data_IF_307911118022
#
_entry.id   IF_307911118022
#
_cell.length_a   1.000
_cell.length_b   1.000
_cell.length_c   1.000
_cell.angle_alpha   90.00
_cell.angle_beta   90.00
_cell.angle_gamma   90.00
#
_symmetry.space_group_name_H-M   'P 1'
#
loop_
_entity.id
_entity.type
_entity.pdbx_description
1 polymer ?
#
# COMPACT_ATOMS: atom_id res chain seq x y z
N UNK A 1 17.96 5.35 -21.75
CA UNK A 1 17.21 4.76 -21.75
C UNK A 1 16.52 3.76 -21.22
N UNK A 2 16.24 4.04 -19.94
CA UNK A 2 16.17 2.69 -18.92
C UNK A 2 14.56 3.54 -18.39
N UNK A 3 14.87 4.63 -18.33
CA UNK A 3 13.45 5.37 -18.37
C UNK A 3 12.51 5.98 -19.21
N UNK A 4 11.13 6.40 -19.03
CA UNK A 4 10.38 6.57 -20.29
C UNK A 4 9.69 5.92 -21.16
N UNK A 5 9.15 5.89 -22.19
CA UNK A 5 8.06 5.17 -22.65
C UNK A 5 9.47 4.03 -23.61
N UNK A 6 8.45 2.84 -23.58
CA UNK A 6 9.02 1.49 -23.98
C UNK A 6 10.39 1.56 -23.53
N UNK A 7 10.80 1.71 -21.78
CA UNK A 7 11.50 1.39 -21.11
C UNK A 7 11.25 0.36 -19.76
N UNK A 8 11.91 0.30 -18.74
CA UNK A 8 11.47 -0.38 -17.93
C UNK A 8 9.98 0.14 -17.34
N UNK A 9 9.11 -1.08 -16.97
CA UNK A 9 7.96 -0.64 -16.42
C UNK A 9 8.35 -0.14 -14.78
N UNK A 10 7.12 0.86 -14.37
CA UNK A 10 7.51 1.55 -13.24
C UNK A 10 8.49 2.87 -13.60
N UNK A 11 9.10 3.12 -14.61
CA UNK A 11 9.90 4.43 -14.55
C UNK A 11 9.63 5.03 -16.31
N UNK A 12 8.00 5.05 -16.09
CA UNK A 12 7.70 5.84 -17.47
C UNK A 12 7.73 7.48 -17.46
N UNK A 13 7.85 8.03 -16.25
CA UNK A 13 7.83 9.54 -16.16
C UNK A 13 9.19 9.92 -15.82
N UNK A 14 10.17 9.21 -16.10
CA UNK A 14 11.46 8.95 -15.36
C UNK A 14 12.41 9.31 -16.47
N UNK A 15 11.68 10.08 -17.54
CA UNK A 15 12.13 11.43 -18.84
C UNK A 15 11.61 12.59 -18.39
N UNK A 16 10.85 13.02 -17.57
CA UNK A 16 9.87 13.86 -17.14
C UNK A 16 10.66 14.76 -15.88
N UNK A 17 10.86 16.36 -15.72
CA UNK A 17 10.79 16.72 -14.85
C UNK A 17 10.03 15.96 -13.42
N UNK A 18 10.53 16.62 -12.40
CA UNK A 18 9.44 16.06 -11.04
C UNK A 18 8.04 16.59 -11.02
N UNK A 19 8.33 18.12 -11.07
CA UNK A 19 7.20 19.03 -11.21
C UNK A 19 6.36 18.76 -12.19
N UNK A 20 6.54 18.55 -13.36
CA UNK A 20 5.56 18.22 -14.50
C UNK A 20 5.29 17.09 -14.43
N UNK A 21 5.88 16.03 -13.48
CA UNK A 21 5.07 14.54 -13.37
C UNK A 21 3.70 14.71 -12.10
N UNK A 22 3.77 15.32 -11.49
CA UNK A 22 2.78 16.09 -10.35
C UNK A 22 1.55 16.91 -10.91
N UNK A 23 2.13 17.84 -11.89
CA UNK A 23 0.88 18.13 -12.71
C UNK A 23 0.35 17.33 -13.99
N UNK A 24 0.49 16.37 -14.43
CA UNK A 24 0.03 15.54 -15.58
C UNK A 24 -1.06 14.67 -14.59
N UNK A 25 -0.17 14.06 -13.22
CA UNK A 25 -0.93 13.67 -12.28
C UNK A 25 -2.46 14.29 -12.01
N UNK A 26 -2.04 15.33 -11.92
CA UNK A 26 -3.44 16.28 -11.43
C UNK A 26 -4.19 16.47 -13.13
N UNK A 27 -3.40 16.41 -14.09
CA UNK A 27 -4.58 15.96 -15.42
C UNK A 27 -5.02 15.00 -15.30
N UNK A 28 -4.85 14.10 -14.89
CA UNK A 28 -5.43 13.05 -15.08
C UNK A 28 -6.81 12.60 -14.28
N UNK A 29 -6.38 12.81 -12.85
CA UNK A 29 -7.40 13.03 -12.10
C UNK A 29 -8.58 13.89 -12.00
N UNK A 30 -8.28 15.24 -12.87
CA UNK A 30 -9.15 16.26 -13.05
C UNK A 30 -10.18 16.01 -14.31
N UNK A 31 -9.25 15.42 -15.19
CA UNK A 31 -10.44 14.40 -16.21
C UNK A 31 -10.74 13.44 -15.63
N UNK A 32 -10.27 12.73 -14.78
CA UNK A 32 -11.41 11.37 -14.26
C UNK A 32 -12.69 11.94 -13.37
N UNK A 33 -12.69 12.43 -12.18
CA UNK A 33 -13.12 13.55 -12.07
C UNK A 33 -14.68 14.42 -12.47
N UNK A 34 -14.10 15.06 -13.40
CA UNK A 34 -15.25 15.53 -14.50
C UNK A 34 -15.91 14.70 -15.58
N UNK A 35 -15.17 13.31 -16.25
CA UNK A 35 -15.74 12.28 -17.30
C UNK A 35 -16.46 11.28 -16.05
N UNK A 36 -16.22 10.99 -15.27
CA UNK A 36 -16.85 9.62 -14.11
C UNK A 36 -18.09 10.52 -13.26
N UNK A 37 -17.74 11.69 -12.88
CA UNK A 37 -18.99 11.86 -11.77
C UNK A 37 -19.27 13.08 -11.66
N UNK A 38 -18.65 13.86 -13.08
CA UNK A 38 -19.28 15.54 -12.81
C UNK A 38 -18.59 16.77 -12.14
N UNK A 39 -17.61 16.46 -11.58
CA UNK A 39 -17.18 16.87 -10.92
C UNK A 39 -15.61 17.93 -11.22
N UNK A 40 -16.13 19.24 -11.09
CA UNK A 40 -15.03 19.84 -11.74
C UNK A 40 -14.27 20.66 -10.76
N UNK A 41 -13.25 19.63 -10.67
CA UNK A 41 -11.81 19.89 -9.55
C UNK A 41 -10.88 20.07 -10.28
N UNK A 42 -9.64 20.38 -9.68
CA UNK A 42 -8.34 20.44 -9.94
C UNK A 42 -7.67 20.22 -8.76
N UNK A 43 -7.15 18.61 -8.68
CA UNK A 43 -6.16 18.42 -7.65
C UNK A 43 -4.92 18.93 -7.78
N UNK A 44 -4.83 18.90 -5.89
CA UNK A 44 -3.25 19.35 -6.01
C UNK A 44 -2.78 17.77 -5.55
N UNK A 45 -1.46 17.57 -6.49
CA UNK A 45 -0.33 16.52 -6.38
C UNK A 45 0.76 16.79 -5.67
N UNK A 46 1.14 16.60 -4.38
CA UNK A 46 1.81 17.02 -3.18
C UNK A 46 2.95 16.26 -3.40
N UNK A 47 4.02 16.65 -3.15
CA UNK A 47 5.36 16.03 -2.65
C UNK A 47 5.52 14.99 -1.26
N UNK A 48 5.43 13.67 -1.81
CA UNK A 48 5.70 13.05 -0.14
C UNK A 48 7.49 13.72 0.41
N UNK A 49 7.17 13.43 1.95
CA UNK A 49 8.57 13.85 2.23
C UNK A 49 9.47 13.11 1.96
N UNK A 50 10.63 14.37 1.40
CA UNK A 50 12.13 14.27 1.21
C UNK A 50 11.80 13.45 -0.08
N UNK A 51 10.70 13.84 -0.75
CA UNK A 51 10.50 13.20 -2.41
C UNK A 51 11.40 14.66 -3.52
N UNK A 52 11.62 15.89 -3.00
CA UNK A 52 12.00 16.66 -4.10
C UNK A 52 13.65 17.03 -3.60
N UNK A 53 13.73 16.52 -2.33
CA UNK A 53 15.34 16.40 -2.10
C UNK A 53 16.02 15.56 -2.81
N UNK A 54 15.22 14.22 -2.62
CA UNK A 54 15.94 12.91 -3.35
C UNK A 54 15.54 13.06 -5.06
N UNK A 55 14.85 13.99 -5.61
CA UNK A 55 14.51 14.42 -7.04
C UNK A 55 13.76 13.08 -7.28
N UNK A 56 12.87 12.63 -6.48
CA UNK A 56 11.74 11.40 -6.79
C UNK A 56 12.47 10.01 -7.00
N UNK A 57 14.03 9.73 -6.25
CA UNK A 57 14.95 8.65 -6.11
C UNK A 57 14.86 7.82 -5.08
N UNK A 58 15.29 7.20 -4.37
CA UNK A 58 15.42 6.10 -3.32
C UNK A 58 14.21 6.32 -2.44
N UNK A 59 13.10 5.93 -2.87
CA UNK A 59 12.00 6.17 -2.14
C UNK A 59 11.13 4.55 -1.97
N UNK A 60 11.60 3.91 -3.06
CA UNK A 60 10.72 2.26 -3.31
C UNK A 60 10.68 0.99 -2.12
N UNK A 61 10.39 1.27 -1.33
CA UNK A 61 10.73 -0.18 -0.17
C UNK A 61 10.11 -1.30 -0.13
N UNK A 62 9.76 -1.77 -1.97
CA UNK A 62 9.54 -2.92 -2.48
C UNK A 62 9.74 -3.13 -3.70
N UNK A 63 10.28 -3.79 -4.37
CA UNK A 63 10.55 -3.92 -5.18
C UNK A 63 11.00 -5.67 -6.14
N UNK A 64 9.38 -5.87 -7.45
CA UNK A 64 9.63 -6.99 -8.19
C UNK A 64 10.71 -7.16 -9.26
N UNK A 65 11.28 -7.81 -9.39
CA UNK A 65 12.68 -8.18 -10.65
C UNK A 65 11.89 -9.78 -11.27
N UNK A 66 11.91 -9.71 -12.69
CA UNK A 66 12.01 -10.96 -13.13
C UNK A 66 13.13 -11.16 -13.93
N UNK A 67 13.49 -12.33 -14.34
CA UNK A 67 14.40 -13.29 -14.82
C UNK A 67 14.14 -14.06 -16.22
N UNK A 68 14.62 -13.63 -17.37
CA UNK A 68 14.56 -14.08 -18.40
C UNK A 68 15.20 -15.48 -18.78
N UNK A 69 14.49 -15.81 -19.89
CA UNK A 69 15.59 -17.45 -20.24
C UNK A 69 17.12 -17.45 -19.95
N UNK A 70 17.99 -16.40 -20.03
CA UNK A 70 19.43 -16.20 -20.45
C UNK A 70 19.94 -16.25 -19.03
N UNK A 71 19.03 -15.60 -18.01
CA UNK A 71 19.02 -15.69 -16.13
C UNK A 71 19.45 -14.16 -16.00
N UNK A 72 18.93 -13.14 -16.39
CA UNK A 72 19.17 -11.94 -16.72
C UNK A 72 18.10 -11.20 -15.93
N UNK A 73 18.72 -10.70 -15.13
CA UNK A 73 17.36 -9.84 -13.78
C UNK A 73 16.98 -8.67 -13.95
N UNK A 74 15.78 -8.36 -14.35
CA UNK A 74 15.52 -6.85 -13.86
C UNK A 74 14.01 -6.86 -14.59
N UNK A 75 13.43 -5.30 -14.07
CA UNK A 75 12.02 -4.82 -14.40
C UNK A 75 11.63 -5.97 -15.98
N UNK A 76 9.63 -6.19 -16.09
CA UNK A 76 9.63 -5.59 -17.05
C UNK A 76 9.61 -4.59 -18.26
N UNK A 77 9.26 -4.83 -18.98
CA UNK A 77 9.60 -3.70 -19.84
C UNK A 77 7.94 -2.90 -19.81
N UNK A 78 7.66 -1.88 -20.10
CA UNK A 78 6.23 -1.04 -19.96
C UNK A 78 5.51 -1.84 -20.92
N UNK A 79 4.10 -2.42 -20.68
CA UNK A 79 3.25 -3.36 -21.23
C UNK A 79 3.78 -4.58 -22.02
N UNK A 80 4.58 -5.24 -21.23
CA UNK A 80 5.08 -6.55 -21.65
C UNK A 80 5.54 -7.40 -20.57
N UNK A 81 6.24 -8.63 -21.36
CA UNK A 81 6.87 -9.06 -20.43
C UNK A 81 8.60 -9.40 -20.44
N UNK A 82 8.80 -8.76 -21.50
CA UNK A 82 10.21 -8.70 -21.82
C UNK A 82 11.00 -7.97 -20.70
N UNK A 83 11.82 -9.03 -20.19
CA UNK A 83 13.02 -8.35 -18.88
C UNK A 83 13.67 -7.57 -19.47
N UNK A 84 14.03 -6.41 -18.91
CA UNK A 84 14.68 -4.92 -19.59
C UNK A 84 16.59 -5.45 -18.30
N UNK A 85 17.54 -5.40 -19.02
CA UNK A 85 18.67 -5.67 -18.03
C UNK A 85 18.88 -3.73 -17.66
N UNK A 86 18.71 -3.58 -16.32
CA UNK A 86 19.04 -2.22 -15.81
C UNK A 86 20.76 -2.80 -15.06
N UNK A 87 21.26 -1.29 -14.83
CA UNK A 87 22.42 -1.23 -14.26
C UNK A 87 22.08 -0.88 -12.83
N UNK A 88 21.22 -0.14 -11.93
CA UNK A 88 21.03 0.44 -10.97
C UNK A 88 19.29 -0.20 -10.98
N UNK A 89 18.79 0.26 -9.91
CA UNK A 89 17.46 0.66 -9.42
C UNK A 89 17.47 1.85 -8.96
N UNK A 90 17.54 2.92 -9.25
CA UNK A 90 17.02 4.10 -8.44
C UNK A 90 16.17 4.78 -7.94
N UNK A 91 15.39 4.14 -8.25
CA UNK A 91 13.62 4.02 -7.63
C UNK A 91 13.68 3.64 -5.96
N UNK A 92 14.77 2.36 -6.05
CA UNK A 92 14.56 1.51 -4.70
C UNK A 92 15.28 2.66 -3.88
N UNK A 93 15.31 2.14 -2.16
CA UNK A 93 16.12 2.26 -1.43
C UNK A 93 17.23 1.50 -1.43
N UNK A 94 18.14 2.09 -0.90
CA UNK A 94 19.66 1.70 -0.70
C UNK A 94 19.96 0.21 -0.47
N UNK A 95 19.30 -0.43 0.56
CA UNK A 95 19.38 -1.88 0.93
C UNK A 95 18.68 -2.31 -0.17
N UNK A 96 17.97 -1.98 -0.63
CA UNK A 96 17.48 -3.14 -1.82
C UNK A 96 18.50 -3.21 -3.10
N UNK A 97 19.28 -2.11 -3.52
CA UNK A 97 20.17 -1.15 -4.41
C UNK A 97 21.17 -2.52 -4.01
N UNK A 98 21.79 -2.55 -3.02
CA UNK A 98 22.72 -2.69 -2.39
C UNK A 98 23.17 -4.36 -2.60
N UNK A 99 21.67 -4.94 -2.61
CA UNK A 99 21.30 -6.30 -2.63
C UNK A 99 21.97 -6.81 -4.27
N UNK A 100 21.85 -5.54 -5.23
CA UNK A 100 22.52 -6.20 -6.85
C UNK A 100 22.03 -7.02 -7.34
N UNK A 101 21.07 -7.84 -7.32
CA UNK A 101 19.74 -8.72 -8.26
C UNK A 101 20.22 -8.62 -9.16
N UNK A 102 20.08 -7.46 -9.58
CA UNK A 102 20.03 -6.89 -10.99
C UNK A 102 21.46 -6.60 -11.66
N UNK A 103 22.73 -7.24 -10.99
CA UNK A 103 23.84 -7.59 -11.53
C UNK A 103 24.28 -9.17 -11.82
N UNK A 104 23.46 -9.81 -10.84
CA UNK A 104 23.66 -11.09 -10.74
C UNK A 104 22.80 -12.00 -11.95
N UNK A 105 23.78 -13.57 -12.17
CA UNK A 105 22.96 -14.42 -13.23
C UNK A 105 22.05 -15.79 -12.75
N UNK A 106 20.50 -15.60 -12.45
CA UNK A 106 19.91 -16.64 -12.17
C UNK A 106 19.24 -17.63 -13.19
N UNK A 107 19.83 -19.21 -12.64
CA UNK A 107 18.89 -20.08 -13.68
C UNK A 107 17.72 -20.55 -13.02
N UNK A 108 17.22 -21.09 -13.64
CA UNK A 108 15.70 -21.76 -13.42
C UNK A 108 15.25 -20.59 -12.30
N UNK A 109 14.93 -19.20 -12.26
CA UNK A 109 14.36 -18.46 -11.25
C UNK A 109 13.49 -17.68 -12.42
N UNK A 110 12.02 -17.59 -12.01
CA UNK A 110 11.14 -16.72 -12.55
C UNK A 110 11.24 -14.98 -11.85
N UNK A 111 10.98 -15.38 -11.07
CA UNK A 111 11.02 -13.54 -10.13
C UNK A 111 11.81 -14.01 -8.64
N UNK A 112 12.14 -12.38 -8.78
CA UNK A 112 12.34 -12.28 -7.35
C UNK A 112 11.78 -11.08 -6.55
N UNK A 113 11.53 -11.12 -5.59
CA UNK A 113 10.64 -10.03 -4.91
C UNK A 113 11.34 -9.50 -3.88
N UNK A 114 11.62 -8.47 -3.68
CA UNK A 114 12.76 -7.77 -2.58
C UNK A 114 11.27 -7.11 -1.57
N UNK A 115 11.65 -6.51 -0.02
CA UNK A 115 10.99 -5.89 0.92
C UNK A 115 11.89 -5.33 1.41
N UNK A 116 11.94 -4.02 1.79
CA UNK A 116 12.65 -3.75 2.94
C UNK A 116 11.59 -2.77 3.89
N UNK A 117 11.65 -2.96 5.46
CA UNK A 117 10.73 -2.50 6.82
C UNK A 117 11.47 -1.15 6.86
N UNK A 118 10.35 -0.47 7.31
CA UNK A 118 10.59 1.37 8.22
C UNK A 118 11.89 0.75 9.33
N UNK A 119 12.04 -0.34 9.62
CA UNK A 119 12.89 -0.87 10.86
C UNK A 119 14.18 -1.29 10.17
N UNK A 120 14.35 -1.53 8.61
CA UNK A 120 15.93 -1.70 8.14
C UNK A 120 15.87 -3.29 7.83
N UNK A 121 14.79 -3.98 8.40
CA UNK A 121 15.13 -5.52 8.36
C UNK A 121 14.61 -5.70 6.54
N UNK A 122 15.57 -6.49 6.05
CA UNK A 122 15.21 -6.70 4.83
C UNK A 122 15.05 -8.47 4.51
N UNK A 123 13.96 -8.27 3.21
CA UNK A 123 13.44 -9.86 2.92
C UNK A 123 13.43 -9.77 1.35
N UNK A 124 13.89 -11.13 0.94
CA UNK A 124 13.41 -11.60 -0.29
C UNK A 124 13.02 -13.01 -0.42
N UNK A 125 12.31 -12.94 -2.05
CA UNK A 125 11.49 -14.31 -2.31
C UNK A 125 12.13 -14.04 -3.24
N UNK A 126 13.08 -15.45 -3.51
CA UNK A 126 12.81 -15.92 -5.23
C UNK A 126 12.36 -17.29 -5.43
N UNK A 127 11.54 -17.09 -6.23
CA UNK A 127 10.13 -17.50 -6.82
C UNK A 127 9.01 -17.70 -5.36
N UNK A 128 9.08 -19.66 -5.03
CA UNK A 128 8.36 -19.32 -3.88
C UNK A 128 9.15 -19.67 -2.20
N UNK A 129 10.07 -19.04 -2.65
CA UNK A 129 11.53 -19.44 -1.18
C UNK A 129 11.52 -17.80 -0.51
N UNK A 130 11.16 -17.99 0.94
CA UNK A 130 11.50 -16.62 1.27
C UNK A 130 12.76 -17.03 2.04
N UNK A 131 13.02 -15.66 2.14
CA UNK A 131 14.88 -15.61 2.57
C UNK A 131 15.14 -14.60 3.32
N UNK A 132 15.96 -13.92 4.34
CA UNK A 132 15.67 -12.78 5.33
C UNK A 132 15.15 -13.19 6.54
N UNK A 133 14.03 -11.96 6.77
CA UNK A 133 13.28 -11.92 7.92
C UNK A 133 11.93 -12.50 7.45
N UNK A 134 11.77 -13.40 8.53
CA UNK A 134 10.10 -13.89 8.29
C UNK A 134 9.01 -13.11 8.38
N UNK A 135 9.26 -12.15 9.26
CA UNK A 135 7.79 -11.01 9.02
C UNK A 135 8.79 -9.91 9.66
N UNK A 136 8.24 -8.49 8.39
CA UNK A 136 8.20 -7.47 8.86
C UNK A 136 8.06 -6.55 9.52
N UNK A 137 8.72 -5.46 10.35
CA UNK A 137 8.09 -4.43 11.04
C UNK A 137 8.06 -3.44 10.19
N UNK A 138 6.25 -2.70 10.54
CA UNK A 138 6.64 -1.35 9.94
C UNK A 138 5.86 -0.27 11.23
N UNK A 139 6.62 0.90 10.97
CA UNK A 139 6.00 1.77 12.04
C UNK A 139 5.50 3.04 11.32
N UNK A 140 4.46 2.65 11.35
CA UNK A 140 3.59 4.65 11.04
C UNK A 140 2.56 5.00 12.25
N UNK A 141 2.24 6.04 12.64
CA UNK A 141 1.93 7.21 13.22
C UNK A 141 1.44 6.69 14.55
N UNK A 142 3.06 6.29 15.01
CA UNK A 142 3.19 5.49 16.55
C UNK A 142 2.76 4.53 16.67
N UNK A 143 2.49 3.53 15.82
CA UNK A 143 1.99 1.89 15.69
C UNK A 143 2.92 1.22 15.10
N UNK A 144 3.39 0.56 15.89
CA UNK A 144 3.80 -0.98 14.80
C UNK A 144 3.39 -2.10 14.49
N UNK A 145 3.32 -2.39 13.17
CA UNK A 145 3.10 -3.23 12.63
C UNK A 145 3.99 -4.37 11.84
N UNK A 146 3.32 -5.64 11.66
CA UNK A 146 3.93 -6.92 11.65
C UNK A 146 3.33 -7.28 10.27
N UNK A 147 4.13 -7.42 9.27
CA UNK A 147 3.44 -8.23 7.86
C UNK A 147 4.42 -9.45 7.87
N UNK A 148 3.24 -9.98 7.71
CA UNK A 148 4.39 -12.14 7.06
C UNK A 148 4.57 -11.57 5.57
N UNK A 149 5.80 -12.53 5.30
CA UNK A 149 6.38 -12.33 4.47
C UNK A 149 6.00 -12.33 3.01
N UNK A 150 5.97 -11.48 2.34
CA UNK A 150 5.31 -11.23 0.81
C UNK A 150 4.23 -10.67 0.92
N UNK A 151 3.51 -9.94 2.64
CA UNK A 151 2.43 -9.34 2.45
C UNK A 151 2.26 -8.36 1.99
N UNK A 152 1.25 -7.38 1.71
CA UNK A 152 1.11 -5.66 1.35
C UNK A 152 1.76 -4.91 1.78
N UNK A 153 2.29 -4.10 1.48
CA UNK A 153 2.75 -2.84 1.97
C UNK A 153 3.11 -2.03 1.51
N UNK A 154 2.27 -0.47 1.45
CA UNK A 154 2.95 0.47 0.42
C UNK A 154 4.35 0.63 0.26
N UNK A 155 4.97 1.05 -1.07
CA UNK A 155 5.70 0.85 -1.31
C UNK A 155 6.47 2.08 -1.64
N UNK A 156 5.78 3.28 -1.52
CA UNK A 156 7.04 4.29 -0.93
C UNK A 156 6.76 4.73 0.42
N UNK A 157 8.10 4.63 0.99
CA UNK A 157 8.88 4.72 1.95
C UNK A 157 8.24 5.57 3.24
N UNK A 158 7.59 6.57 3.03
CA UNK A 158 6.11 7.53 3.62
C UNK A 158 5.44 7.53 3.36
N UNK A 159 4.48 6.33 2.60
CA UNK A 159 3.26 6.64 2.14
C UNK A 159 2.15 6.15 3.18
N UNK A 160 2.65 5.50 4.54
CA UNK A 160 1.75 5.14 5.57
C UNK A 160 1.75 6.09 6.29
N UNK A 161 2.78 6.96 6.54
CA UNK A 161 2.90 8.11 7.45
C UNK A 161 1.73 9.07 6.80
N UNK A 162 2.23 9.38 5.56
CA UNK A 162 1.37 10.37 4.64
C UNK A 162 -0.18 10.08 4.81
N UNK A 163 -0.53 8.79 4.53
CA UNK A 163 -1.89 8.33 4.30
C UNK A 163 -2.76 8.07 5.47
N UNK A 164 -2.16 7.77 6.79
CA UNK A 164 -2.45 8.04 7.68
C UNK A 164 -2.50 9.57 8.20
N UNK A 165 -1.67 10.66 8.01
CA UNK A 165 -1.58 11.66 8.32
C UNK A 165 -3.29 12.12 7.49
N UNK A 166 -3.53 11.98 6.57
CA UNK A 166 -4.27 12.31 5.72
C UNK A 166 -5.52 11.92 6.30
N UNK A 167 -6.07 10.57 6.94
CA UNK A 167 -7.49 9.97 6.92
C UNK A 167 -7.59 10.60 8.25
N UNK A 168 -6.74 10.49 9.09
CA UNK A 168 -6.50 11.39 10.49
C UNK A 168 -6.82 12.64 10.57
N UNK A 169 -6.71 13.53 9.56
CA UNK A 169 -7.14 15.04 9.51
C UNK A 169 -8.74 14.80 9.29
N UNK A 170 -8.91 14.57 7.86
CA UNK A 170 -10.43 13.93 7.80
C UNK A 170 -11.06 13.97 9.21
N UNK A 171 -10.91 12.82 9.56
CA UNK A 171 -11.75 11.97 10.81
C UNK A 171 -11.55 13.75 11.48
N UNK A 172 -10.67 14.58 11.73
CA UNK A 172 -10.08 15.54 12.89
C UNK A 172 -11.44 16.65 12.51
N UNK A 173 -11.56 16.71 11.24
CA UNK A 173 -12.63 17.71 10.76
C UNK A 173 -14.02 17.51 11.11
N UNK A 174 -14.31 16.05 10.63
CA UNK A 174 -15.50 15.54 10.29
C UNK A 174 -16.29 15.19 11.84
N UNK A 175 -15.50 14.70 12.90
CA UNK A 175 -15.48 13.88 13.90
C UNK A 175 -15.61 12.26 13.43
N UNK A 176 -15.38 11.65 14.69
CA UNK A 176 -15.77 9.84 14.57
C UNK A 176 -16.89 9.71 15.67
N UNK A 177 -17.37 8.84 15.40
CA UNK A 177 -18.30 8.17 16.80
C UNK A 177 -17.94 7.32 17.25
N UNK A 178 -16.85 7.07 18.18
CA UNK A 178 -16.62 5.75 18.85
C UNK A 178 -17.04 4.58 18.90
N UNK A 179 -18.69 4.90 19.36
CA UNK A 179 -19.60 3.79 19.63
C UNK A 179 -20.45 2.87 18.58
N UNK A 180 -20.08 4.09 17.16
CA UNK A 180 -20.81 3.63 15.74
C UNK A 180 -20.04 2.24 15.62
N UNK A 181 -20.81 1.62 14.60
CA UNK A 181 -19.96 0.56 13.99
C UNK A 181 -19.22 0.66 12.51
N UNK A 182 -18.36 1.33 12.82
CA UNK A 182 -17.62 2.16 12.02
C UNK A 182 -16.54 0.74 10.91
N UNK A 183 -16.32 1.15 9.80
CA UNK A 183 -15.51 0.40 8.68
C UNK A 183 -14.31 0.73 8.65
N UNK A 184 -13.65 -0.18 8.16
CA UNK A 184 -11.92 0.07 7.33
C UNK A 184 -12.36 -1.11 6.24
N UNK A 185 -12.62 -0.76 5.08
CA UNK A 185 -12.79 -1.47 3.93
C UNK A 185 -11.60 -1.65 3.08
N UNK A 186 -11.01 -3.12 2.50
CA UNK A 186 -9.44 -2.95 2.26
C UNK A 186 -8.94 -2.88 3.18
N UNK A 187 -8.99 -3.32 4.59
CA UNK A 187 -8.50 -2.93 5.81
C UNK A 187 -6.78 -3.38 5.92
N UNK A 188 -6.43 -4.36 4.67
CA UNK A 188 -5.06 -4.53 4.52
C UNK A 188 -4.31 -5.45 5.95
N UNK A 189 -3.39 -5.08 6.31
CA UNK A 189 -2.82 -5.59 8.03
C UNK A 189 -3.17 -4.71 9.36
N UNK A 190 -4.38 -3.57 8.98
CA UNK A 190 -4.74 -2.96 9.91
C UNK A 190 -4.66 -1.73 10.19
N UNK A 191 -4.07 -1.20 9.11
CA UNK A 191 -3.32 0.30 8.99
C UNK A 191 -3.95 1.66 9.49
N UNK A 192 -5.26 2.05 9.08
CA UNK A 192 -6.24 2.64 9.15
C UNK A 192 -6.60 3.06 10.23
N UNK A 193 -7.42 1.44 10.77
CA UNK A 193 -7.87 1.31 11.91
C UNK A 193 -6.88 1.41 12.99
N UNK A 194 -5.76 1.34 12.86
CA UNK A 194 -4.89 1.30 14.01
C UNK A 194 -4.36 2.26 14.13
N UNK A 195 -4.11 3.02 13.36
CA UNK A 195 -3.57 4.90 13.53
C UNK A 195 -4.67 5.39 14.17
N UNK A 196 -6.19 5.15 13.81
CA UNK A 196 -7.01 6.14 13.83
C UNK A 196 -7.33 5.85 15.55
N UNK A 197 -7.36 4.72 15.86
CA UNK A 197 -7.68 4.29 17.30
C UNK A 197 -6.20 4.33 18.44
N UNK A 198 -5.07 4.90 17.85
CA UNK A 198 -3.97 5.71 18.48
C UNK A 198 -4.37 6.88 18.97
N UNK A 199 -4.99 7.82 17.75
CA UNK A 199 -4.94 9.43 17.52
C UNK A 199 -6.85 9.28 18.62
N UNK A 200 -7.48 8.35 18.24
CA UNK A 200 -8.86 9.44 18.68
C UNK A 200 -9.59 8.22 20.14
N UNK A 201 -8.38 6.90 20.46
CA UNK A 201 -8.65 6.22 21.46
C UNK A 201 -8.99 4.51 21.32
N UNK A 202 -8.66 4.05 22.33
CA UNK A 202 -8.98 2.74 22.00
C UNK A 202 -10.14 1.92 22.66
N UNK A 203 -11.51 2.69 22.60
CA UNK A 203 -12.53 1.84 22.79
C UNK A 203 -13.09 2.11 21.32
N UNK A 204 -12.24 2.49 19.85
CA UNK A 204 -12.96 2.70 18.83
C UNK A 204 -13.80 1.38 18.29
N UNK A 205 -14.60 1.18 18.58
CA UNK A 205 -15.62 0.54 17.24
C UNK A 205 -15.71 0.17 16.09
N UNK A 206 -14.23 -0.50 15.76
CA UNK A 206 -14.15 -0.72 13.82
C UNK A 206 -14.28 -1.72 13.89
N UNK A 207 -14.96 -2.19 12.10
CA UNK A 207 -14.49 -3.45 11.69
C UNK A 207 -13.97 -3.77 10.74
N UNK A 208 -12.51 -3.93 10.64
CA UNK A 208 -11.69 -4.13 9.03
C UNK A 208 -11.62 -5.43 8.22
N UNK A 209 -11.81 -4.89 6.91
CA UNK A 209 -12.48 -6.19 6.46
C UNK A 209 -11.01 -6.20 5.52
N UNK A 210 -10.99 -7.44 5.33
CA UNK A 210 -10.04 -7.63 4.07
C UNK A 210 -10.20 -9.14 3.46
N UNK A 211 -9.90 -9.27 1.89
CA UNK A 211 -9.93 -10.53 1.68
C UNK A 211 -8.66 -11.71 1.68
N UNK A 212 -7.79 -11.03 1.54
CA UNK A 212 -6.20 -12.33 1.98
C UNK A 212 -6.47 -12.34 3.56
N UNK A 213 -6.15 -13.92 3.25
CA UNK A 213 -6.04 -15.19 5.00
C UNK A 213 -4.78 -14.37 6.13
N UNK A 214 -4.15 -14.16 5.07
CA UNK A 214 -2.66 -13.81 5.94
C UNK A 214 -2.73 -12.23 5.88
N UNK A 215 -2.97 -11.68 5.35
CA UNK A 215 -3.24 -10.02 5.95
C UNK A 215 -4.48 -9.82 6.96
N UNK A 216 -5.43 -10.72 6.75
CA UNK A 216 -6.45 -10.54 8.37
C UNK A 216 -5.72 -11.00 9.29
N UNK A 217 -5.20 -11.95 9.24
CA UNK A 217 -3.98 -12.49 10.60
C UNK A 217 -3.31 -11.38 11.03
N UNK A 218 -2.60 -10.97 10.17
CA UNK A 218 -1.97 -10.10 10.97
C UNK A 218 -2.46 -9.04 11.16
N UNK A 219 -3.47 -8.08 10.75
CA UNK A 219 -4.59 -7.35 11.20
C UNK A 219 -5.13 -7.83 12.58
N UNK A 220 -5.29 -8.61 12.75
CA UNK A 220 -5.99 -9.43 14.03
C UNK A 220 -4.88 -9.62 15.12
N UNK A 221 -3.77 -9.53 14.66
CA UNK A 221 -2.26 -9.84 15.69
C UNK A 221 -2.01 -7.63 16.00
N UNK A 222 -2.33 -7.09 14.80
CA UNK A 222 -1.31 -6.05 14.97
C UNK A 222 -2.93 -4.76 15.72
N UNK A 223 -3.81 -5.24 15.80
CA UNK A 223 -5.30 -4.93 16.56
C UNK A 223 -5.70 -5.64 17.72
N UNK A 224 -4.70 -6.35 17.92
CA UNK A 224 -5.22 -7.40 19.63
C UNK A 224 -5.04 -6.49 20.71
N UNK A 225 -4.73 -5.20 20.75
CA UNK A 225 -4.69 -4.20 22.29
C UNK A 225 -6.19 -3.50 21.86
N UNK A 226 -6.87 -3.71 20.87
CA UNK A 226 -8.07 -2.74 20.47
C UNK A 226 -9.47 -3.44 20.85
N UNK A 227 -10.25 -3.36 22.17
CA UNK A 227 -11.23 -4.65 22.12
C UNK A 227 -12.29 -4.57 21.71
N UNK A 228 -12.58 -3.34 21.29
CA UNK A 228 -14.05 -3.30 20.01
C UNK A 228 -13.56 -3.52 18.91
N UNK A 229 -11.93 -3.67 18.02
CA UNK A 229 -12.16 -4.13 16.37
C UNK A 229 -12.00 -5.14 15.98
N UNK A 230 -12.36 -5.73 15.16
CA UNK A 230 -12.79 -6.88 14.83
C UNK A 230 -12.33 -7.11 13.07
N UNK A 231 -11.12 -7.65 12.96
CA UNK A 231 -10.73 -8.20 11.54
C UNK A 231 -11.97 -8.87 10.90
N UNK A 232 -11.78 -9.15 10.16
CA UNK A 232 -12.83 -10.19 9.08
C UNK A 232 -12.08 -10.43 7.72
N UNK A 233 -12.05 -12.16 7.70
CA UNK A 233 -11.50 -12.10 6.23
C UNK A 233 -12.78 -12.62 5.37
N UNK A 234 -12.70 -11.18 4.48
CA UNK A 234 -14.13 -11.47 3.49
C UNK A 234 -13.74 -10.61 2.69
N UNK A 235 -14.35 -10.93 1.08
CA UNK A 235 -14.24 -9.79 -0.25
C UNK A 235 -15.44 -8.90 0.50
N UNK A 236 -15.28 -7.54 0.34
CA UNK A 236 -15.97 -6.45 0.55
C UNK A 236 -17.04 -6.00 0.35
N UNK A 237 -17.63 -6.84 -1.10
CA UNK A 237 -18.89 -6.54 -1.67
C UNK A 237 -19.42 -7.83 -1.09
N UNK A 238 -19.04 -9.07 -0.51
CA UNK A 238 -19.97 -10.32 -0.36
C UNK A 238 -19.66 -9.47 1.63
N UNK A 239 -19.17 -9.18 2.03
CA UNK A 239 -19.41 -8.56 3.49
C UNK A 239 -20.70 -7.37 3.30
N UNK A 240 -20.69 -6.39 2.43
CA UNK A 240 -21.51 -5.55 2.74
C UNK A 240 -22.80 -6.19 1.96
N UNK A 241 -23.10 -7.31 1.13
CA UNK A 241 -24.32 -7.72 0.78
C UNK A 241 -24.52 -8.26 2.28
N UNK A 242 -24.21 -9.15 2.54
CA UNK A 242 -24.46 -9.57 4.23
C UNK A 242 -24.87 -8.89 4.94
N UNK A 243 -24.05 -8.26 5.44
CA UNK A 243 -24.50 -6.82 6.45
C UNK A 243 -26.13 -5.90 6.04
N UNK A 244 -26.01 -6.17 4.42
CA UNK A 244 -27.75 -5.19 3.84
C UNK A 244 -28.75 -6.47 3.84
N UNK A 245 -27.94 -7.48 3.69
CA UNK A 245 -29.56 -8.53 3.98
C UNK A 245 -29.83 -8.95 4.79
N UNK A 246 -29.52 -9.03 6.21
CA UNK A 246 -29.52 -9.37 7.51
C UNK A 246 -30.57 -7.63 8.24
N UNK A 247 -29.78 -6.88 7.67
CA UNK A 247 -31.00 -5.16 8.06
C UNK A 247 -31.97 -5.60 7.11
N UNK A 248 -32.21 -6.04 6.20
CA UNK A 248 -33.41 -6.29 5.47
C UNK A 248 -34.65 -7.25 6.43
N UNK A 249 -33.92 -8.53 6.77
CA UNK A 249 -34.45 -10.05 7.88
C UNK A 249 -34.69 -9.36 9.08
N UNK A 250 -34.57 -7.76 9.27
CA UNK A 250 -34.85 -7.54 11.02
C UNK A 250 -33.75 -7.88 11.83
N UNK A 251 -32.57 -8.32 11.25
CA UNK A 251 -31.57 -8.38 12.10
C UNK A 251 -31.35 -7.57 13.24
N UNK A 252 -30.39 -7.87 14.02
CA UNK A 252 -29.70 -6.67 15.24
C UNK A 252 -28.33 -6.20 14.18
N UNK A 253 -28.37 -6.18 13.66
CA UNK A 253 -27.17 -5.60 12.75
C UNK A 253 -27.31 -4.19 12.97
N UNK A 254 -26.33 -3.61 13.92
CA UNK A 254 -26.71 -2.03 13.97
C UNK A 254 -26.35 -1.35 12.79
N UNK A 255 -27.62 -0.38 12.66
CA UNK A 255 -27.91 0.52 11.58
C UNK A 255 -26.31 1.36 11.44
N UNK A 256 -25.80 1.69 10.40
CA UNK A 256 -24.53 2.63 10.50
C UNK A 256 -24.65 3.41 10.36
N UNK A 257 -25.80 4.20 11.29
CA UNK A 257 -26.07 5.68 11.92
C UNK A 257 -25.00 6.47 12.21
N UNK A 258 -24.48 7.46 11.92
CA UNK A 258 -23.17 7.98 12.40
C UNK A 258 -21.72 7.14 12.45
N UNK A 259 -21.67 6.67 11.23
CA UNK A 259 -20.42 5.03 11.37
C UNK A 259 -19.88 6.23 10.43
N UNK A 260 -18.33 6.03 10.55
CA UNK A 260 -17.24 6.30 9.37
C UNK A 260 -17.06 5.20 8.91
N UNK A 261 -16.99 5.49 7.27
CA UNK A 261 -16.41 4.52 6.54
C UNK A 261 -15.27 4.95 5.65
N UNK A 262 -13.91 3.98 6.00
CA UNK A 262 -12.66 4.36 5.52
C UNK A 262 -12.64 3.40 4.38
N UNK A 263 -12.30 4.05 3.06
CA UNK A 263 -12.36 3.17 1.67
C UNK A 263 -10.84 3.03 1.06
N UNK A 264 -9.75 2.07 0.89
CA UNK A 264 -8.85 2.51 0.46
C UNK A 264 -8.79 1.53 -1.06
#
# INVERSE_FOLDING_TARGET
KQAGPGGAGGAEFGHIALARQRELKADVLEEALERMAGIKLRPVVEAAPGDDESNGLGYRTRVQLHVDEAGTVGPYRERSHDVVKVRDLPLAVEEIRELEFQNKNFQDVKKIEVAVSSTGQVQWKIDKKLKGDERLIERASGRTFRISGGGFWQVHKKAAEVLTGAVNEMIAAVGIDLEADNLDLYGGVGLFTGTIAAKFGKDLRMTTVESFRTATEDATLNLADLPKVKAVCSATERFLNERVGNLDKGGKTASPRNATIILD
#
